data_IF_284026192277
#
_entry.id   IF_284026192277
#
_cell.length_a   1.000
_cell.length_b   1.000
_cell.length_c   1.000
_cell.angle_alpha   90.00
_cell.angle_beta   90.00
_cell.angle_gamma   90.00
#
_symmetry.space_group_name_H-M   'P 1'
#
loop_
_entity.id
_entity.type
_entity.pdbx_description
1 polymer ?
#
# COMPACT_ATOMS: atom_id res chain seq x y z
N UNK A 1 -5.71 27.90 -30.09
CA UNK A 1 -4.52 27.72 -28.49
C UNK A 1 -5.14 27.31 -27.57
N UNK A 2 -5.26 26.07 -28.27
CA UNK A 2 -6.02 24.98 -26.60
C UNK A 2 -4.56 24.56 -26.32
N UNK A 3 -4.72 25.52 -25.01
CA UNK A 3 -3.55 24.91 -24.26
C UNK A 3 -3.78 23.38 -23.56
N UNK A 4 -3.51 21.93 -24.09
CA UNK A 4 -3.71 21.00 -23.63
C UNK A 4 -3.40 21.15 -21.91
N UNK A 5 -4.72 20.30 -21.42
CA UNK A 5 -4.43 20.66 -19.91
C UNK A 5 -3.10 19.84 -19.34
N UNK A 6 -2.80 19.86 -18.55
CA UNK A 6 -1.23 19.56 -17.68
C UNK A 6 -1.85 18.53 -17.51
N UNK A 7 -1.38 17.19 -17.88
CA UNK A 7 -1.88 16.20 -16.71
C UNK A 7 -0.93 15.69 -15.59
N UNK A 8 -1.91 15.36 -14.91
CA UNK A 8 -1.79 15.91 -13.36
C UNK A 8 -1.02 14.46 -13.18
N UNK A 9 0.49 15.27 -12.81
CA UNK A 9 1.46 14.15 -12.46
C UNK A 9 1.71 14.29 -10.61
N UNK A 10 1.26 13.31 -10.24
CA UNK A 10 1.16 13.19 -8.68
C UNK A 10 2.61 12.53 -8.11
N UNK A 11 3.79 12.29 -8.95
CA UNK A 11 4.97 12.29 -8.21
C UNK A 11 5.93 13.61 -8.26
N UNK A 12 5.42 14.50 -9.19
CA UNK A 12 5.81 15.75 -9.21
C UNK A 12 5.44 17.12 -7.48
N UNK A 13 4.38 16.64 -7.07
CA UNK A 13 3.81 17.05 -5.58
C UNK A 13 3.77 16.21 -4.85
N UNK A 14 4.48 14.86 -4.61
CA UNK A 14 5.28 14.22 -4.05
C UNK A 14 6.05 13.90 -4.35
N UNK A 15 7.55 14.15 -4.14
CA UNK A 15 8.67 13.43 -4.81
C UNK A 15 9.23 12.49 -3.96
N UNK A 16 9.57 11.47 -4.15
CA UNK A 16 9.97 10.71 -2.91
C UNK A 16 9.13 9.76 -2.21
N UNK A 17 7.87 10.22 -2.06
CA UNK A 17 7.19 9.16 -1.05
C UNK A 17 6.76 7.65 -1.65
N UNK A 18 7.80 6.87 -1.86
CA UNK A 18 8.15 5.32 -2.15
C UNK A 18 7.36 4.73 -1.03
N UNK A 19 5.57 4.29 -0.94
CA UNK A 19 4.77 3.85 0.15
C UNK A 19 4.84 2.10 -0.26
N UNK A 20 4.98 1.53 -1.48
CA UNK A 20 4.94 0.77 -2.39
C UNK A 20 6.43 -0.44 -2.43
N UNK A 21 6.71 -1.35 -1.86
CA UNK A 21 7.85 -2.24 -2.09
C UNK A 21 8.07 -2.63 -3.80
N UNK A 22 7.54 -2.05 -4.77
CA UNK A 22 7.38 -1.86 -5.88
C UNK A 22 8.03 -0.58 -6.33
N UNK A 23 8.46 0.58 -5.89
CA UNK A 23 8.96 1.34 -6.06
C UNK A 23 8.63 2.77 -7.52
N UNK A 24 7.07 1.90 -7.65
CA UNK A 24 6.28 3.00 -8.73
C UNK A 24 4.82 3.63 -7.91
N UNK A 25 5.00 4.77 -9.28
CA UNK A 25 4.14 5.65 -8.61
C UNK A 25 2.83 5.52 -8.05
N UNK A 26 2.24 6.39 -7.07
CA UNK A 26 1.53 6.33 -6.36
C UNK A 26 -0.12 6.19 -7.78
N UNK A 27 -0.32 5.14 -8.38
CA UNK A 27 -1.70 5.26 -8.81
C UNK A 27 -2.64 4.35 -8.48
N UNK A 28 -3.95 4.58 -8.02
CA UNK A 28 -4.85 3.36 -8.24
C UNK A 28 -4.97 3.93 -6.15
N UNK A 29 -5.87 2.80 -6.17
CA UNK A 29 -6.27 1.53 -4.41
C UNK A 29 -5.42 1.24 -3.88
N UNK A 30 -4.73 1.88 -2.64
CA UNK A 30 -3.53 1.72 -1.37
C UNK A 30 -4.37 0.67 -0.05
N UNK A 31 -3.86 0.06 0.05
CA UNK A 31 -4.12 -0.36 1.49
C UNK A 31 -2.84 -0.23 2.71
N UNK A 32 -3.19 0.04 3.89
CA UNK A 32 -2.38 0.55 4.97
C UNK A 32 -2.33 -0.66 5.39
N UNK A 33 -0.70 -0.88 5.64
CA UNK A 33 -0.52 -2.00 6.95
C UNK A 33 -0.68 -1.72 8.03
N UNK A 34 -1.08 -2.12 9.03
CA UNK A 34 -1.96 -1.85 10.41
C UNK A 34 -0.92 -1.92 11.48
N UNK A 35 0.16 -2.47 11.08
CA UNK A 35 2.16 -2.11 11.65
C UNK A 35 2.54 -1.21 11.43
N UNK A 36 2.03 -0.30 10.70
CA UNK A 36 2.93 1.21 9.38
C UNK A 36 4.05 1.80 10.35
N UNK A 37 3.74 1.54 11.71
CA UNK A 37 4.28 2.41 12.63
C UNK A 37 5.83 1.64 13.37
N UNK A 38 5.88 0.86 12.86
CA UNK A 38 7.50 -0.17 13.01
C UNK A 38 8.31 0.43 12.27
N UNK A 39 9.38 0.46 12.64
CA UNK A 39 10.65 0.63 11.52
C UNK A 39 10.57 -0.02 10.87
N UNK A 40 10.57 -1.61 10.78
CA UNK A 40 10.87 -2.61 9.98
C UNK A 40 9.55 -2.80 8.60
N UNK A 41 8.18 -2.23 9.16
CA UNK A 41 7.54 -1.99 8.08
C UNK A 41 7.53 -1.24 6.77
N UNK A 42 9.01 -1.50 5.88
CA UNK A 42 9.40 -0.47 5.00
C UNK A 42 8.47 0.15 4.14
N UNK A 43 7.41 -0.97 3.52
CA UNK A 43 6.18 -0.02 2.50
C UNK A 43 5.28 0.60 3.66
N UNK A 44 4.81 0.47 3.83
CA UNK A 44 3.42 0.99 5.32
C UNK A 44 2.03 1.28 4.40
N UNK A 45 2.33 1.36 3.27
CA UNK A 45 1.40 1.27 1.99
C UNK A 45 1.73 0.72 0.75
N UNK A 46 0.78 -0.41 0.37
CA UNK A 46 0.79 -1.23 -0.62
C UNK A 46 -0.11 -1.07 -1.78
N UNK A 47 0.58 -0.84 -3.05
CA UNK A 47 -1.06 -1.24 -4.15
C UNK A 47 -1.61 -2.58 -3.53
N UNK A 48 -3.28 -2.57 -3.62
CA UNK A 48 -3.99 -3.72 -3.51
C UNK A 48 -3.14 -5.19 -4.23
N UNK A 49 -2.78 -5.05 -5.64
CA UNK A 49 -1.99 -5.94 -6.50
C UNK A 49 -0.51 -6.43 -5.79
N UNK A 50 0.04 -5.61 -5.38
CA UNK A 50 1.56 -5.79 -4.89
C UNK A 50 1.08 -7.06 -3.29
N UNK A 51 0.14 -6.35 -2.51
CA UNK A 51 -0.32 -6.94 -1.72
C UNK A 51 -1.07 -7.95 -1.74
N UNK A 52 -1.58 -8.96 -2.74
CA UNK A 52 -2.28 -9.72 -3.23
C UNK A 52 -3.77 -9.79 -2.92
N UNK A 53 -4.25 -8.68 -3.16
CA UNK A 53 -6.01 -8.05 -3.04
C UNK A 53 -6.08 -7.60 -4.29
N UNK A 54 -7.43 -8.41 -4.35
CA UNK A 54 -8.35 -8.39 -5.46
C UNK A 54 -8.99 -7.18 -4.83
N UNK A 55 -9.61 -6.37 -3.53
CA UNK A 55 -10.26 -5.33 -3.18
C UNK A 55 -9.77 -5.11 -2.20
N UNK A 56 -9.72 -3.65 -1.62
CA UNK A 56 -9.47 -3.17 -0.04
C UNK A 56 -10.54 -3.72 0.79
N UNK A 57 -9.63 -4.44 2.05
CA UNK A 57 -10.17 -4.75 3.40
C UNK A 57 -11.33 -4.29 3.55
N UNK A 58 -12.55 -4.47 4.25
CA UNK A 58 -13.30 -3.90 4.98
C UNK A 58 -13.14 -3.09 5.83
N UNK A 59 -13.65 -1.81 6.42
CA UNK A 59 -13.17 -0.99 7.47
C UNK A 59 -12.83 -1.94 8.69
N UNK A 60 -13.32 -3.08 8.85
CA UNK A 60 -13.56 -3.76 10.27
C UNK A 60 -12.09 -4.65 10.20
N UNK A 61 -11.43 -4.98 9.10
CA UNK A 61 -10.69 -5.94 8.63
C UNK A 61 -9.67 -5.66 8.80
N UNK A 62 -8.54 -6.04 9.60
CA UNK A 62 -7.01 -5.29 9.61
C UNK A 62 -6.25 -5.92 8.40
N UNK A 63 -4.78 -5.55 8.22
CA UNK A 63 -4.52 -6.37 7.11
C UNK A 63 -2.93 -5.93 6.96
N UNK A 64 -1.90 -6.98 7.01
CA UNK A 64 -0.61 -6.68 7.13
C UNK A 64 0.22 -7.07 6.13
N UNK A 65 1.52 -5.97 5.61
CA UNK A 65 2.18 -6.26 4.81
C UNK A 65 2.81 -7.68 5.36
N UNK A 66 3.62 -8.26 4.00
CA UNK A 66 4.24 -9.59 4.21
C UNK A 66 5.53 -9.76 5.10
N UNK A 67 6.08 -8.86 5.49
CA UNK A 67 7.59 -9.13 6.74
C UNK A 67 6.65 -8.76 8.00
N UNK A 68 5.10 -7.72 8.19
CA UNK A 68 4.85 -7.51 9.41
C UNK A 68 3.53 -9.22 9.57
N UNK A 69 3.45 -9.67 8.68
CA UNK A 69 2.43 -10.96 8.71
C UNK A 69 3.47 -12.03 9.72
N UNK A 70 4.85 -11.92 9.13
CA UNK A 70 5.59 -13.15 9.53
C UNK A 70 6.48 -12.76 11.15
N UNK A 71 6.59 -11.58 11.16
CA UNK A 71 7.13 -10.94 12.73
C UNK A 71 6.01 -11.29 13.74
N UNK A 72 4.81 -10.66 13.30
CA UNK A 72 3.60 -10.86 14.30
C UNK A 72 2.95 -12.17 14.28
N UNK A 73 3.57 -13.14 13.35
CA UNK A 73 2.23 -14.19 13.56
C UNK A 73 1.23 -14.20 12.91
N UNK A 74 0.92 -12.87 12.47
CA UNK A 74 -0.39 -12.45 12.26
C UNK A 74 -1.09 -12.58 10.44
N UNK A 75 -2.01 -12.66 10.21
CA UNK A 75 -2.75 -12.88 8.55
C UNK A 75 -1.89 -13.96 8.12
N UNK A 76 -1.47 -14.68 8.51
CA UNK A 76 -0.66 -16.16 7.29
C UNK A 76 -0.89 -16.89 6.62
N UNK A 77 -2.67 -17.11 6.81
CA UNK A 77 -3.23 -18.07 5.60
C UNK A 77 -3.90 -17.38 4.82
N UNK A 78 -4.76 -15.65 5.22
CA UNK A 78 -5.13 -14.90 3.89
C UNK A 78 -4.23 -13.91 3.82
N UNK A 79 -3.47 -13.75 3.19
CA UNK A 79 -2.94 -12.29 2.25
C UNK A 79 -3.14 -11.29 3.24
N UNK A 80 -2.23 -11.53 4.56
CA UNK A 80 -2.30 -10.70 5.49
C UNK A 80 -3.69 -10.21 5.81
N UNK A 81 -5.26 -10.98 5.71
CA UNK A 81 -6.10 -9.99 6.27
C UNK A 81 -6.00 -10.96 7.30
N UNK A 82 -6.93 -10.14 8.44
CA UNK A 82 -7.35 -11.04 9.77
C UNK A 82 -8.28 -10.17 10.21
N UNK A 83 -9.57 -10.76 10.75
CA UNK A 83 -10.57 -10.17 11.51
C UNK A 83 -10.21 -10.33 12.39
#
# INVERSE_FOLDING_TARGET
MEDAPEQYDPSREYPGRIYCICNDTVGGTMVLCENHRDNDCKGKWFHLRCAGLHRSPAKNVRWYCMDCRKKLGRGLLHNGVVR
#
